data_IF_336647419620
#
_entry.id   IF_336647419620
#
_cell.length_a   1.000
_cell.length_b   1.000
_cell.length_c   1.000
_cell.angle_alpha   90.00
_cell.angle_beta   90.00
_cell.angle_gamma   90.00
#
_symmetry.space_group_name_H-M   'P 1'
#
loop_
_entity.id
_entity.type
_entity.pdbx_description
1 polymer ?
#
# COMPACT_ATOMS: atom_id res chain seq x y z
N UNK A 1 -9.46 -11.31 6.54
CA UNK A 1 -9.81 -10.60 5.63
C UNK A 1 -8.50 -10.77 5.21
N UNK A 2 -7.98 -11.12 3.34
CA UNK A 2 -7.35 -11.66 2.49
C UNK A 2 -6.40 -10.07 2.34
N UNK A 3 -4.67 -10.10 2.27
CA UNK A 3 -4.25 -8.58 1.98
C UNK A 3 -2.78 -9.09 0.95
N UNK A 4 -2.84 -8.49 -0.28
CA UNK A 4 -1.72 -8.59 -0.49
C UNK A 4 -1.01 -7.32 -0.29
N UNK A 5 0.61 -7.36 -0.22
CA UNK A 5 1.46 -6.53 -0.41
C UNK A 5 2.41 -6.76 -1.57
N UNK A 6 1.75 -5.60 -2.38
CA UNK A 6 2.40 -5.41 -3.66
C UNK A 6 3.91 -4.86 -3.69
N UNK A 7 5.68 -5.23 -3.46
CA UNK A 7 6.27 -4.64 -3.01
C UNK A 7 6.63 -4.55 -1.63
N UNK A 8 7.38 -5.77 -1.14
CA UNK A 8 7.92 -5.74 0.08
C UNK A 8 9.28 -5.44 0.39
N UNK A 9 9.17 -3.74 0.55
CA UNK A 9 10.52 -2.74 0.15
C UNK A 9 10.18 -2.32 1.76
N UNK A 10 10.33 -1.29 2.38
CA UNK A 10 10.46 -0.72 4.14
C UNK A 10 9.00 -0.42 4.48
N UNK A 11 8.24 -0.08 3.47
CA UNK A 11 6.69 0.40 3.97
C UNK A 11 6.24 -0.58 4.15
N UNK A 12 5.80 -1.55 2.27
CA UNK A 12 5.35 -2.28 2.33
C UNK A 12 5.33 -4.04 3.10
N UNK A 13 7.02 -4.22 3.77
CA UNK A 13 7.40 -5.32 4.91
C UNK A 13 6.68 -4.49 6.07
N UNK A 14 6.69 -3.34 6.31
CA UNK A 14 6.14 -3.06 7.73
C UNK A 14 5.01 -3.13 7.83
N UNK A 15 3.95 -2.35 6.67
CA UNK A 15 2.34 -2.63 6.87
C UNK A 15 2.20 -4.25 7.05
N UNK A 16 2.95 -4.91 6.19
CA UNK A 16 2.54 -6.60 6.06
C UNK A 16 3.06 -7.00 6.97
N UNK A 17 4.00 -7.60 7.86
CA UNK A 17 4.62 -7.74 8.98
C UNK A 17 3.24 -7.48 10.12
N UNK A 18 3.60 -6.13 10.15
CA UNK A 18 1.69 -5.57 11.39
C UNK A 18 0.53 -6.23 11.09
N UNK A 19 0.23 -6.08 10.21
CA UNK A 19 -1.33 -6.63 9.55
C UNK A 19 -1.24 -8.28 9.90
N UNK A 20 -0.25 -8.78 9.67
CA UNK A 20 -0.18 -10.62 9.43
C UNK A 20 0.39 -10.88 11.10
N UNK A 21 0.42 -9.58 11.86
CA UNK A 21 0.99 -10.16 13.15
C UNK A 21 -0.51 -10.33 13.98
N UNK A 22 -0.88 -9.38 13.86
CA UNK A 22 -2.16 -9.00 14.57
C UNK A 22 -3.13 -10.21 14.17
N UNK A 23 -3.14 -11.06 13.67
CA UNK A 23 -3.87 -12.16 13.03
C UNK A 23 -5.38 -12.12 12.34
N UNK A 24 -5.65 -11.22 12.68
CA UNK A 24 -7.03 -10.64 11.12
C UNK A 24 -7.13 -10.37 9.99
N UNK A 25 -5.60 -10.83 9.37
CA UNK A 25 -5.40 -10.53 7.88
C UNK A 25 -4.30 -12.28 7.62
N UNK A 26 -4.91 -12.72 7.15
CA UNK A 26 -4.22 -13.31 5.38
C UNK A 26 -3.71 -12.45 4.81
N UNK A 27 -2.05 -12.58 4.89
CA UNK A 27 -1.25 -11.53 4.02
C UNK A 27 -0.44 -12.55 3.23
N UNK A 28 -0.55 -12.02 1.62
CA UNK A 28 0.29 -12.39 0.97
C UNK A 28 0.98 -11.73 0.63
N UNK A 29 2.65 -11.52 -0.65
CA UNK A 29 3.16 -10.71 -1.15
C UNK A 29 3.72 -11.07 -2.29
N UNK A 30 3.89 -9.89 -3.19
CA UNK A 30 4.44 -9.98 -4.67
C UNK A 30 5.97 -9.45 -4.00
N UNK A 31 6.83 -10.28 -4.27
CA UNK A 31 8.03 -9.93 -4.43
C UNK A 31 8.92 -10.52 -5.63
N UNK A 32 10.37 -9.44 -5.54
CA UNK A 32 11.18 -10.86 -6.81
C UNK A 32 12.43 -11.04 -6.43
N UNK A 33 13.59 -12.01 -7.21
CA UNK A 33 14.40 -11.92 -6.25
C UNK A 33 15.08 -12.12 -5.49
N UNK A 34 16.14 -11.60 -4.40
CA UNK A 34 16.55 -11.15 -3.24
C UNK A 34 15.14 -11.30 -1.98
N UNK A 35 14.47 -10.54 -2.33
CA UNK A 35 13.43 -10.25 -1.82
C UNK A 35 12.43 -11.83 -1.37
N UNK A 36 12.25 -12.05 -2.55
CA UNK A 36 11.55 -13.63 -2.65
C UNK A 36 11.89 -14.38 -2.11
N UNK A 37 13.37 -14.62 -2.34
CA UNK A 37 14.41 -15.64 -1.58
C UNK A 37 14.20 -15.77 -0.43
N UNK A 38 14.31 -14.30 0.31
CA UNK A 38 14.42 -14.43 1.65
C UNK A 38 12.69 -14.17 2.15
N UNK A 39 11.75 -13.70 1.68
CA UNK A 39 10.14 -14.36 2.36
C UNK A 39 9.85 -15.68 2.52
N UNK A 40 10.71 -16.56 1.69
CA UNK A 40 9.76 -18.04 1.43
C UNK A 40 10.86 -18.67 2.24
N UNK A 41 12.38 -18.39 2.74
CA UNK A 41 13.10 -18.70 3.68
C UNK A 41 12.67 -18.39 4.99
N UNK A 42 12.62 -17.04 5.36
CA UNK A 42 12.78 -16.00 6.89
C UNK A 42 11.21 -15.70 7.23
N UNK A 43 9.92 -16.06 6.37
CA UNK A 43 8.58 -14.91 6.25
C UNK A 43 9.18 -13.73 6.29
N UNK A 44 8.03 -12.70 6.91
CA UNK A 44 8.20 -11.38 6.81
C UNK A 44 9.17 -10.88 8.66
N UNK A 45 9.89 -10.06 8.06
CA UNK A 45 10.94 -10.09 9.38
C UNK A 45 10.88 -8.54 9.42
N UNK A 46 10.08 -7.90 10.94
CA UNK A 46 10.13 -6.74 11.37
C UNK A 46 11.47 -6.35 12.76
N UNK A 47 12.21 -5.77 12.47
CA UNK A 47 13.11 -4.85 13.79
C UNK A 47 12.45 -4.21 14.25
N UNK A 48 11.80 -3.55 15.32
CA UNK A 48 10.93 -2.96 16.15
C UNK A 48 11.46 -2.77 17.57
N UNK A 49 12.09 -1.56 17.98
CA UNK A 49 12.20 -1.63 19.11
C UNK A 49 13.01 -2.23 20.07
N UNK A 50 14.54 -2.58 19.13
CA UNK A 50 15.13 -3.87 19.73
C UNK A 50 14.77 -5.20 19.57
N UNK A 51 13.74 -5.41 19.33
CA UNK A 51 12.90 -7.09 18.73
C UNK A 51 12.72 -7.14 17.48
N UNK A 52 13.58 -8.42 17.15
CA UNK A 52 13.00 -8.99 15.90
C UNK A 52 11.42 -9.68 16.26
N UNK A 53 10.11 -9.30 15.05
CA UNK A 53 9.04 -9.58 15.11
C UNK A 53 9.07 -11.09 13.50
N UNK A 54 8.88 -12.11 13.59
CA UNK A 54 8.27 -12.13 12.59
C UNK A 54 6.88 -13.01 11.91
N UNK A 55 6.28 -12.93 10.72
CA UNK A 55 5.19 -12.94 10.56
C UNK A 55 5.18 -13.93 9.39
N UNK A 56 3.86 -14.88 9.23
CA UNK A 56 3.76 -15.67 7.85
C UNK A 56 3.38 -14.91 7.12
N UNK A 57 3.79 -15.09 5.82
CA UNK A 57 3.61 -14.54 4.39
C UNK A 57 3.36 -15.92 3.21
N UNK A 58 2.46 -15.85 2.40
CA UNK A 58 2.53 -16.61 1.16
C UNK A 58 3.85 -15.84 -0.15
N UNK A 59 4.57 -15.86 -0.33
CA UNK A 59 5.66 -14.77 -0.90
C UNK A 59 5.69 -15.68 -2.72
N UNK A 60 4.99 -14.71 -3.41
CA UNK A 60 5.00 -15.03 -5.07
C UNK A 60 5.58 -14.07 -6.01
N UNK A 61 6.33 -14.09 -7.04
CA UNK A 61 7.09 -13.31 -7.71
C UNK A 61 5.34 -13.25 -8.90
N UNK A 62 4.44 -14.15 -8.56
CA UNK A 62 3.11 -14.34 -9.83
C UNK A 62 1.97 -13.93 -8.93
N UNK A 63 1.50 -12.54 -9.63
CA UNK A 63 0.63 -12.24 -8.83
C UNK A 63 -0.83 -13.27 -8.96
N UNK A 64 -0.90 -13.90 -10.15
CA UNK A 64 -1.63 -14.94 -10.21
C UNK A 64 -1.89 -15.72 -9.19
N UNK A 65 -0.69 -16.36 -9.14
CA UNK A 65 -0.68 -17.70 -7.94
C UNK A 65 -1.51 -16.82 -6.55
N UNK A 66 -1.49 -16.12 -6.04
CA UNK A 66 -2.16 -15.48 -4.69
C UNK A 66 -3.65 -15.26 -5.12
N UNK A 67 -4.36 -15.24 -6.16
CA UNK A 67 -5.59 -14.64 -6.19
C UNK A 67 -6.57 -13.55 -6.29
N UNK A 68 -7.18 -13.09 -6.06
CA UNK A 68 -8.50 -12.19 -5.92
C UNK A 68 -7.85 -11.75 -4.26
N UNK A 69 -7.61 -10.29 -3.73
CA UNK A 69 -7.50 -10.30 -2.71
C UNK A 69 -9.04 -9.17 -2.20
N UNK A 70 -8.61 -9.07 -0.85
CA UNK A 70 -9.98 -8.08 -0.04
C UNK A 70 -9.13 -6.83 -0.34
N UNK A 71 -7.77 -6.40 -0.06
CA UNK A 71 -7.11 -5.40 0.02
C UNK A 71 -5.23 -5.29 -0.68
N UNK A 72 -5.25 -4.91 -1.32
CA UNK A 72 -3.70 -4.63 -2.26
C UNK A 72 -2.98 -3.20 -1.90
N UNK A 73 -2.24 -3.62 -0.95
CA UNK A 73 -1.21 -2.53 -0.34
C UNK A 73 -0.03 -2.50 -1.29
N UNK A 74 0.01 -1.38 -2.31
CA UNK A 74 0.61 -0.91 -3.31
C UNK A 74 1.53 0.07 -2.73
N UNK A 75 3.13 -0.67 -2.14
CA UNK A 75 4.14 0.03 -1.54
C UNK A 75 5.31 -0.03 -2.44
N UNK A 76 5.56 -0.01 -3.75
CA UNK A 76 6.58 0.06 -5.13
C UNK A 76 6.65 1.53 -5.03
N UNK A 77 7.87 1.45 -5.12
CA UNK A 77 8.57 2.92 -5.89
C UNK A 77 7.68 3.64 -6.80
N UNK A 78 7.79 4.92 -7.32
CA UNK A 78 6.76 5.58 -8.52
C UNK A 78 7.05 4.75 -9.50
N UNK A 79 8.01 5.39 -9.87
CA UNK A 79 8.75 4.30 -11.59
C UNK A 79 8.63 2.63 -11.46
N UNK A 80 8.29 2.15 -10.68
CA UNK A 80 7.55 0.74 -10.71
C UNK A 80 6.21 0.49 -10.88
N UNK A 81 5.40 1.36 -10.66
CA UNK A 81 3.85 1.07 -10.41
C UNK A 81 2.88 0.59 -11.90
N UNK A 82 3.75 1.15 -13.09
CA UNK A 82 3.12 0.82 -14.00
C UNK A 82 3.32 -0.66 -14.72
N UNK A 83 4.63 -1.19 -14.14
CA UNK A 83 5.11 -2.75 -14.44
C UNK A 83 4.08 -3.42 -13.51
N UNK A 84 3.41 -2.83 -12.07
CA UNK A 84 2.41 -3.28 -11.11
C UNK A 84 1.07 -3.27 -12.01
N UNK A 85 0.79 -1.80 -12.55
CA UNK A 85 -0.73 -1.84 -13.06
C UNK A 85 -0.94 -3.07 -14.60
N UNK A 86 0.20 -3.27 -15.27
CA UNK A 86 0.47 -4.43 -15.91
C UNK A 86 -0.04 -5.74 -15.20
N UNK A 87 0.00 -6.08 -14.03
CA UNK A 87 0.33 -7.61 -13.86
C UNK A 87 -0.60 -7.74 -12.29
N UNK A 88 -1.17 -6.80 -11.82
CA UNK A 88 -2.17 -6.81 -10.82
C UNK A 88 -3.60 -7.64 -10.87
N UNK A 89 -3.88 -7.25 -12.04
CA UNK A 89 -5.41 -7.78 -12.36
C UNK A 89 -5.99 -8.69 -12.14
N UNK A 90 -5.14 -10.11 -12.03
CA UNK A 90 -5.65 -10.92 -11.35
C UNK A 90 -5.74 -11.24 -9.62
N UNK A 91 -5.50 -9.93 -9.19
CA UNK A 91 -5.79 -9.54 -7.50
C UNK A 91 -6.86 -8.75 -7.48
N UNK A 92 -7.29 -8.07 -8.55
CA UNK A 92 -8.89 -7.55 -8.27
C UNK A 92 -9.82 -7.65 -8.85
N UNK A 93 -10.90 -8.11 -7.87
CA UNK A 93 -12.31 -8.71 -7.88
C UNK A 93 -13.19 -6.89 -7.83
N UNK A 94 -14.50 -7.38 -7.56
CA UNK A 94 -15.34 -6.17 -7.44
C UNK A 94 -15.33 -5.61 -6.54
N UNK A 95 -14.85 -5.84 -5.27
CA UNK A 95 -14.65 -5.50 -4.16
C UNK A 95 -13.54 -5.24 -3.35
N UNK A 96 -12.25 -5.55 -4.13
CA UNK A 96 -10.68 -5.18 -3.85
C UNK A 96 -10.57 -3.38 -3.72
N UNK A 97 -10.00 -3.78 -2.30
CA UNK A 97 -9.56 -2.31 -2.40
C UNK A 97 -7.89 -2.11 -2.35
N UNK A 98 -7.45 -0.93 -2.93
CA UNK A 98 -6.02 -1.00 -4.10
C UNK A 98 -5.95 0.32 -2.41
N UNK A 99 -4.81 -0.03 -1.89
CA UNK A 99 -4.11 1.17 -1.44
C UNK A 99 -2.56 1.51 -1.49
N UNK A 100 -2.54 2.54 -2.71
CA UNK A 100 -1.10 2.77 -2.64
C UNK A 100 -0.59 3.45 -1.82
N UNK A 101 0.19 3.07 -0.85
CA UNK A 101 1.32 3.33 0.08
C UNK A 101 2.65 3.97 -0.23
N UNK A 102 2.56 4.99 -1.14
CA UNK A 102 3.36 5.54 -1.79
C UNK A 102 3.79 7.05 -1.13
N UNK A 103 5.00 7.74 -1.34
CA UNK A 103 4.90 9.44 -1.62
C UNK A 103 5.04 10.06 -3.02
N UNK A 104 4.92 10.99 -3.06
CA UNK A 104 4.44 11.83 -4.07
C UNK A 104 2.76 11.93 -4.18
N UNK A 105 2.76 12.54 -5.59
CA UNK A 105 1.77 12.82 -6.40
C UNK A 105 0.87 11.67 -6.70
N UNK A 106 -0.14 10.87 -6.27
CA UNK A 106 -0.34 9.76 -6.76
C UNK A 106 -1.31 9.76 -8.13
N UNK A 107 -1.55 9.51 -9.04
CA UNK A 107 -1.78 9.06 -10.70
C UNK A 107 -3.64 9.62 -10.81
N UNK A 108 -4.19 9.42 -9.70
CA UNK A 108 -5.54 9.86 -9.30
C UNK A 108 -5.66 11.19 -8.81
N UNK A 109 -4.27 11.88 -8.28
CA UNK A 109 -4.53 12.87 -7.82
C UNK A 109 -5.50 14.18 -8.16
N UNK A 110 -5.45 14.50 -9.33
CA UNK A 110 -6.25 15.51 -10.54
C UNK A 110 -7.65 14.95 -10.55
N UNK A 111 -8.12 13.80 -10.53
CA UNK A 111 -9.79 13.59 -10.66
C UNK A 111 -10.81 14.22 -9.53
N UNK A 112 -10.32 14.69 -8.42
CA UNK A 112 -10.57 15.56 -7.55
C UNK A 112 -10.43 16.88 -7.54
N UNK A 113 -9.89 17.44 -8.91
CA UNK A 113 -9.16 18.41 -9.04
C UNK A 113 -9.45 19.35 -10.03
N UNK A 114 -10.52 19.54 -10.32
CA UNK A 114 -11.01 20.58 -11.93
C UNK A 114 -9.83 22.01 -12.15
N UNK A 115 -9.34 22.33 -11.08
CA UNK A 115 -8.24 22.93 -11.55
C UNK A 115 -6.89 22.51 -12.39
N UNK A 116 -7.20 21.52 -11.94
CA UNK A 116 -5.79 19.98 -12.80
C UNK A 116 -6.41 20.22 -13.97
N UNK A 117 -7.52 20.30 -14.25
CA UNK A 117 -8.15 19.53 -15.87
C UNK A 117 -8.55 17.88 -16.09
N UNK A 118 -9.02 16.96 -16.53
CA UNK A 118 -9.55 15.58 -16.66
C UNK A 118 -8.00 15.04 -17.41
N UNK A 119 -7.21 15.65 -17.62
CA UNK A 119 -5.81 14.71 -18.62
C UNK A 119 -5.47 13.75 -17.47
N UNK A 120 -4.91 12.75 -17.68
CA UNK A 120 -3.71 12.28 -16.84
C UNK A 120 -2.28 13.18 -16.83
N UNK A 121 -2.20 12.94 -15.11
CA UNK A 121 -0.82 13.37 -14.65
C UNK A 121 0.34 12.65 -15.78
N UNK A 122 0.74 13.36 -16.69
CA UNK A 122 1.37 12.43 -17.95
C UNK A 122 3.23 12.21 -17.51
N UNK A 123 3.66 13.58 -16.42
CA UNK A 123 4.63 12.54 -15.65
C UNK A 123 4.98 11.77 -14.42
N UNK A 124 3.45 11.12 -14.47
CA UNK A 124 3.34 9.92 -13.09
C UNK A 124 2.49 8.64 -13.67
N UNK A 125 1.64 9.27 -14.66
CA UNK A 125 1.00 8.09 -15.53
C UNK A 125 0.82 8.64 -17.21
N UNK A 126 1.96 8.08 -17.61
CA UNK A 126 2.31 8.39 -19.05
C UNK A 126 1.27 7.35 -19.83
N UNK A 127 0.73 8.52 -20.92
CA UNK A 127 -0.80 7.66 -21.27
C UNK A 127 -2.04 7.39 -20.64
N UNK A 128 -2.05 7.42 -18.92
CA UNK A 128 -3.17 6.97 -18.08
C UNK A 128 -3.34 5.65 -18.60
N UNK A 129 -2.56 4.51 -18.58
CA UNK A 129 -2.20 3.53 -18.20
C UNK A 129 -2.38 2.80 -17.27
N UNK A 130 -2.14 3.55 -15.91
CA UNK A 130 -1.77 3.14 -14.56
C UNK A 130 -3.38 3.29 -13.94
N UNK A 131 -4.13 4.74 -14.22
CA UNK A 131 -5.63 4.85 -14.18
C UNK A 131 -6.70 3.54 -14.97
N UNK A 132 -6.40 3.29 -16.06
CA UNK A 132 -7.14 1.74 -16.46
C UNK A 132 -7.07 0.90 -16.10
N UNK A 133 -5.88 0.42 -15.42
CA UNK A 133 -5.76 -0.69 -14.74
C UNK A 133 -6.02 -0.74 -13.38
N UNK A 134 -6.26 0.40 -12.76
CA UNK A 134 -6.23 0.76 -11.05
C UNK A 134 -7.27 1.69 -10.88
N UNK A 135 -8.84 0.78 -11.48
CA UNK A 135 -10.00 1.63 -11.21
C UNK A 135 -10.41 2.54 -9.87
N UNK A 136 -10.30 4.09 -10.21
CA UNK A 136 -10.60 5.06 -8.72
C UNK A 136 -11.65 4.75 -8.37
N UNK A 137 -12.86 3.66 -8.36
CA UNK A 137 -14.11 3.36 -7.64
C UNK A 137 -12.88 2.94 -6.47
N UNK A 138 -12.19 1.84 -6.74
CA UNK A 138 -11.32 0.54 -5.68
C UNK A 138 -10.50 1.36 -4.63
N UNK A 139 -9.80 2.66 -5.38
CA UNK A 139 -8.78 2.90 -4.31
C UNK A 139 -8.96 3.91 -3.22
N UNK A 140 -8.15 3.60 -2.32
CA UNK A 140 -8.14 4.39 -0.60
C UNK A 140 -6.93 5.49 -0.83
N UNK A 141 -6.73 6.45 -0.82
CA UNK A 141 -5.46 7.13 -1.00
C UNK A 141 -5.35 6.63 0.59
N UNK A 142 -3.99 7.10 0.68
CA UNK A 142 -2.79 6.63 1.33
C UNK A 142 -1.68 7.57 2.13
N UNK A 143 -1.55 8.49 3.14
CA UNK A 143 -0.18 8.79 3.52
C UNK A 143 0.49 8.31 4.96
N UNK A 144 1.73 8.11 4.53
CA UNK A 144 2.54 7.16 5.37
C UNK A 144 3.10 8.18 6.03
N UNK A 145 2.92 8.16 7.29
CA UNK A 145 4.03 8.64 8.36
C UNK A 145 4.72 7.68 9.37
N UNK A 146 5.87 6.99 8.75
CA UNK A 146 6.41 6.07 8.94
C UNK A 146 8.12 6.20 8.62
N UNK A 147 9.42 6.04 9.36
CA UNK A 147 10.31 6.11 8.85
C UNK A 147 10.76 4.75 9.02
N UNK A 148 11.19 4.02 7.84
CA UNK A 148 11.53 2.84 7.52
C UNK A 148 12.26 2.41 7.14
N UNK A 149 13.38 1.38 7.28
CA UNK A 149 14.70 0.85 6.03
C UNK A 149 14.60 -0.52 5.99
N UNK A 150 15.45 -1.33 4.94
CA UNK A 150 15.44 -2.50 4.91
C UNK A 150 16.98 -2.29 4.72
N UNK A 151 17.58 -3.34 5.66
CA UNK A 151 19.29 -3.37 5.83
C UNK A 151 19.47 -4.82 4.92
N UNK A 152 18.16 -5.73 4.67
CA UNK A 152 19.04 -6.80 3.91
C UNK A 152 17.58 -6.75 3.33
N UNK A 153 17.67 -8.16 2.42
CA UNK A 153 16.23 -8.28 1.71
C UNK A 153 15.24 -9.15 2.52
N UNK A 154 13.88 -8.94 2.54
CA UNK A 154 13.15 -9.50 3.72
C UNK A 154 13.36 -9.07 4.66
N UNK A 155 14.20 -7.75 5.48
CA UNK A 155 13.86 -7.32 7.00
C UNK A 155 14.13 -6.14 6.63
N UNK A 156 12.87 -5.53 7.89
CA UNK A 156 12.50 -4.26 8.06
C UNK A 156 12.85 -3.61 9.15
N UNK A 157 13.55 -2.55 8.81
CA UNK A 157 13.64 -1.84 10.19
C UNK A 157 12.98 -0.64 10.54
N UNK A 158 12.35 -0.70 11.43
CA UNK A 158 11.31 0.34 11.96
C UNK A 158 12.15 1.50 12.75
N UNK A 159 11.92 2.85 12.53
CA UNK A 159 13.12 4.07 13.27
C UNK A 159 11.98 4.87 13.78
N UNK A 160 10.90 5.13 13.49
CA UNK A 160 10.01 5.92 14.39
C UNK A 160 8.56 6.41 13.36
N UNK A 161 7.66 6.65 13.80
CA UNK A 161 6.42 6.75 13.23
C UNK A 161 5.53 5.77 13.47
N UNK A 162 4.20 5.67 13.36
CA UNK A 162 3.42 4.31 12.81
C UNK A 162 2.23 5.28 12.40
N UNK A 163 2.12 6.80 11.61
CA UNK A 163 0.87 7.21 11.45
C UNK A 163 0.27 6.87 9.73
N UNK A 164 -0.26 6.44 9.80
CA UNK A 164 -1.28 6.51 8.48
C UNK A 164 -2.40 7.13 7.90
N UNK A 165 -3.11 8.02 7.19
CA UNK A 165 -4.09 8.56 6.84
C UNK A 165 -4.64 7.88 5.98
N UNK A 166 -5.46 7.64 5.98
CA UNK A 166 -6.28 7.14 4.82
C UNK A 166 -7.82 7.61 4.28
N UNK A 167 -8.32 7.80 3.04
CA UNK A 167 -9.01 8.43 2.40
C UNK A 167 -9.72 8.12 1.01
N UNK A 168 -10.97 8.74 1.09
CA UNK A 168 -11.75 8.68 -0.34
C UNK A 168 -10.74 10.10 -1.30
N UNK A 169 -10.28 9.24 -2.34
CA UNK A 169 -9.84 10.30 -3.46
C UNK A 169 -10.73 11.62 -3.85
N UNK A 170 -11.84 11.14 -3.98
CA UNK A 170 -12.51 12.26 -4.18
C UNK A 170 -13.06 12.73 -3.29
N UNK A 171 -13.17 12.71 -1.67
CA UNK A 171 -13.10 13.24 0.05
C UNK A 171 -14.14 12.84 0.41
N UNK A 172 -14.31 13.00 1.33
CA UNK A 172 -15.59 12.56 2.42
C UNK A 172 -15.01 11.19 3.00
N UNK A 173 -16.03 11.17 3.71
CA UNK A 173 -15.49 9.81 5.00
C UNK A 173 -16.20 8.73 4.59
N UNK A 174 -15.85 7.33 3.81
CA UNK A 174 -16.81 6.37 3.28
C UNK A 174 -16.75 5.39 4.92
N UNK A 175 -17.85 4.20 4.25
CA UNK A 175 -17.81 2.90 5.17
C UNK A 175 -16.37 2.12 4.99
N UNK A 176 -16.35 2.07 3.75
CA UNK A 176 -14.68 1.44 3.26
C UNK A 176 -13.44 1.94 4.12
N UNK A 177 -13.53 3.15 3.97
CA UNK A 177 -12.51 3.97 4.57
C UNK A 177 -12.14 3.98 6.45
N UNK A 178 -13.44 3.91 6.71
CA UNK A 178 -13.64 3.79 8.13
C UNK A 178 -13.75 2.23 9.11
N UNK A 179 -13.76 1.35 7.70
CA UNK A 179 -13.60 -0.27 7.83
C UNK A 179 -12.02 -0.65 7.61
N UNK A 180 -11.44 0.37 6.80
CA UNK A 180 -10.04 -0.18 6.90
C UNK A 180 -8.97 0.44 7.78
N UNK A 181 -9.27 1.47 8.25
CA UNK A 181 -8.75 2.69 9.34
C UNK A 181 -8.60 1.83 10.73
N UNK A 182 -9.55 1.09 11.22
CA UNK A 182 -10.06 0.41 12.38
C UNK A 182 -9.25 -0.80 12.28
N UNK A 183 -8.86 -1.48 10.86
CA UNK A 183 -8.38 -2.80 10.52
C UNK A 183 -6.85 -2.36 11.02
N UNK A 184 -6.68 -1.18 10.33
CA UNK A 184 -5.31 -0.64 10.42
C UNK A 184 -4.89 -0.22 11.94
N UNK A 185 -5.69 0.11 12.63
CA UNK A 185 -5.59 0.21 13.80
C UNK A 185 -5.44 -0.71 14.77
N UNK A 186 -6.58 -2.02 14.66
CA UNK A 186 -6.05 -3.22 15.44
C UNK A 186 -4.80 -3.78 14.90
N UNK A 187 -3.72 -3.77 14.19
CA UNK A 187 -2.44 -3.61 13.44
C UNK A 187 -1.51 -2.72 14.33
N UNK A 188 -2.16 -1.85 14.98
CA UNK A 188 -1.34 -1.20 15.70
C UNK A 188 -0.76 0.31 14.87
N UNK A 189 -1.54 0.74 13.86
CA UNK A 189 -1.06 1.50 13.51
C UNK A 189 -1.81 2.89 14.02
N UNK A 190 -1.63 4.03 13.61
CA UNK A 190 -1.92 5.33 14.12
C UNK A 190 -2.96 5.98 13.12
N UNK A 191 -4.56 5.08 13.10
CA UNK A 191 -4.75 5.47 11.65
C UNK A 191 -5.62 6.86 11.67
N UNK A 192 -5.71 7.96 10.85
CA UNK A 192 -6.41 8.80 10.89
C UNK A 192 -7.59 8.20 9.46
N UNK A 193 -9.38 8.22 9.37
CA UNK A 193 -9.93 8.20 8.41
C UNK A 193 -10.23 9.63 7.85
N UNK A 194 -9.16 10.60 6.68
CA UNK A 194 -10.38 11.30 6.23
C UNK A 194 -10.76 12.02 5.31
N UNK A 195 -11.18 13.17 5.76
CA UNK A 195 -12.36 13.52 4.95
C UNK A 195 -11.92 14.76 3.37
N UNK A 196 -10.68 14.48 3.76
CA UNK A 196 -9.57 14.68 2.19
C UNK A 196 -8.47 15.06 2.45
N UNK A 197 -8.23 13.50 2.20
CA UNK A 197 -6.71 13.24 1.59
C UNK A 197 -5.57 13.80 0.76
N UNK A 198 -6.43 14.51 -0.30
CA UNK A 198 -5.50 15.07 -1.04
C UNK A 198 -5.13 16.36 -0.33
N UNK A 199 -5.32 16.92 0.54
CA UNK A 199 -5.42 17.41 1.57
C UNK A 199 -3.98 17.42 2.52
N UNK A 200 -4.21 15.96 2.98
CA UNK A 200 -3.37 15.50 3.59
C UNK A 200 -1.41 15.04 2.67
N UNK A 201 -1.87 14.91 1.93
CA UNK A 201 -1.05 14.52 0.63
C UNK A 201 -0.11 15.24 0.56
N UNK A 202 -0.73 16.88 0.24
CA UNK A 202 -0.25 17.92 -0.27
C UNK A 202 0.55 18.82 1.02
N UNK A 203 -0.27 18.76 1.83
CA UNK A 203 0.56 18.85 3.41
C UNK A 203 1.78 18.36 3.80
N UNK A 204 1.70 16.81 3.93
CA UNK A 204 3.11 16.02 3.91
C UNK A 204 4.35 16.51 2.56
N UNK A 205 4.08 16.99 1.18
CA UNK A 205 4.48 17.39 0.14
C UNK A 205 5.65 18.51 0.58
N UNK A 206 4.86 19.40 1.55
CA UNK A 206 5.51 20.49 1.67
C UNK A 206 5.76 20.98 3.01
N UNK A 207 5.73 20.21 3.80
CA UNK A 207 5.70 20.21 5.30
C UNK A 207 6.69 19.03 6.04
#
# INVERSE_FOLDING_TARGET
>A
MKVCIYGVGAIGGFIGTRLALDGGCQVSAVARGATLAALRQHSLRLRQGGQLLSAPVQASDDPAALGVQDLVVIAVKGPALGAVAERIGPQIGPHTLLMPAMNGVPWWFAAGAPALGTAPLDSIDPGGRIAAALPLGQVIGCVVHASTFTPEPGLVEHKMGQGLIVGEPLGGVSGRVQALAARLQQAGFETTASADVRRDIWFKLWG
#
